data_IF_287116327633
#
_entry.id   IF_287116327633
#
_cell.length_a   1.000
_cell.length_b   1.000
_cell.length_c   1.000
_cell.angle_alpha   90.00
_cell.angle_beta   90.00
_cell.angle_gamma   90.00
#
_symmetry.space_group_name_H-M   'P 1'
#
loop_
_entity.id
_entity.type
_entity.pdbx_description
1 polymer ?
#
# COMPACT_ATOMS: atom_id res chain seq x y z
N UNK A 1 43.45 0.13 11.11
CA UNK A 1 42.83 -0.10 9.94
C UNK A 1 41.40 -0.69 10.13
N UNK A 2 40.22 0.42 10.45
CA UNK A 2 38.83 -0.70 10.82
C UNK A 2 38.14 -0.64 9.26
N UNK A 3 38.10 -1.71 9.01
CA UNK A 3 37.09 -1.97 7.69
C UNK A 3 35.83 -2.08 8.45
N UNK A 4 34.86 -0.40 8.34
CA UNK A 4 33.75 -0.58 8.45
C UNK A 4 32.96 -1.24 7.28
N UNK A 5 32.13 -2.58 7.10
CA UNK A 5 31.03 -3.11 6.80
C UNK A 5 30.04 -2.02 6.68
N UNK A 6 29.85 -1.64 5.33
CA UNK A 6 28.79 -0.63 4.77
C UNK A 6 27.84 -2.30 4.47
N UNK A 7 26.86 -2.44 5.85
CA UNK A 7 25.80 -3.59 5.31
C UNK A 7 24.90 -2.81 4.80
N UNK A 8 24.35 -2.90 3.36
CA UNK A 8 23.21 -3.42 2.94
C UNK A 8 22.33 -1.50 3.10
N UNK A 9 22.50 -0.76 1.68
CA UNK A 9 21.26 0.05 1.39
C UNK A 9 20.45 -1.39 1.57
N UNK A 10 19.34 -0.56 2.18
CA UNK A 10 17.80 -1.40 2.31
C UNK A 10 17.10 -1.47 1.62
N UNK A 11 17.04 -2.54 0.70
CA UNK A 11 16.09 -2.65 -0.27
C UNK A 11 14.86 -2.11 0.89
N UNK A 12 14.02 -1.50 -0.04
CA UNK A 12 12.53 -1.04 0.79
C UNK A 12 11.95 -2.80 1.20
N UNK A 13 11.93 -2.96 2.28
CA UNK A 13 11.18 -4.18 2.73
C UNK A 13 9.44 -3.80 2.24
N UNK A 14 9.18 -2.69 1.97
CA UNK A 14 7.90 -2.60 1.75
C UNK A 14 7.71 -2.49 0.31
N UNK A 15 7.26 -4.19 0.17
CA UNK A 15 6.64 -4.43 -1.07
C UNK A 15 5.25 -3.88 -1.89
N UNK A 16 5.16 -3.69 -2.50
CA UNK A 16 3.49 -3.10 -3.31
C UNK A 16 2.91 -4.28 -3.39
N UNK A 17 3.61 -4.89 -4.00
CA UNK A 17 2.19 -6.10 -4.38
C UNK A 17 1.31 -7.31 -2.59
N UNK A 18 2.23 -6.28 -1.90
CA UNK A 18 1.58 -7.21 -0.36
C UNK A 18 0.57 -6.38 0.19
N UNK A 19 0.72 -4.84 -0.35
CA UNK A 19 -0.72 -3.79 -0.04
C UNK A 19 -1.67 -3.71 -1.07
N UNK A 20 -1.34 -4.43 -2.45
CA UNK A 20 -2.02 -4.05 -3.49
C UNK A 20 -2.98 -5.20 -4.00
N UNK A 21 -2.16 -6.39 -3.37
CA UNK A 21 -2.90 -7.85 -3.32
C UNK A 21 -3.65 -8.15 -3.79
N UNK A 22 -3.56 -8.18 -5.80
CA UNK A 22 -4.01 -8.41 -7.01
C UNK A 22 -5.25 -8.31 -6.82
N UNK A 23 -5.96 -6.97 -5.93
CA UNK A 23 -7.24 -6.37 -5.63
C UNK A 23 -7.44 -4.64 -6.19
N UNK A 24 -6.42 -3.91 -5.94
CA UNK A 24 -6.48 -2.50 -5.51
C UNK A 24 -4.90 -2.26 -6.53
N UNK A 25 -5.23 -1.10 -6.78
CA UNK A 25 -3.43 -0.02 -7.20
C UNK A 25 -3.41 0.82 -6.28
N UNK A 26 -1.93 1.11 -6.07
CA UNK A 26 -1.39 2.31 -5.51
C UNK A 26 -1.83 3.31 -6.41
N UNK A 27 -2.32 4.79 -5.96
CA UNK A 27 -2.69 5.68 -6.35
C UNK A 27 -1.78 7.15 -5.90
N UNK A 28 -1.46 6.77 -4.68
CA UNK A 28 -0.79 7.62 -3.86
C UNK A 28 0.87 7.38 -3.32
N UNK A 29 1.83 8.09 -3.17
CA UNK A 29 3.08 7.53 -2.53
C UNK A 29 3.49 8.92 -1.94
N UNK A 30 4.18 8.81 -0.59
CA UNK A 30 5.06 9.53 0.45
C UNK A 30 6.07 8.56 0.71
N UNK A 31 7.29 8.86 0.08
CA UNK A 31 8.45 8.08 0.92
C UNK A 31 9.25 8.98 1.44
N UNK A 32 9.95 8.22 3.17
CA UNK A 32 10.92 8.50 3.60
C UNK A 32 11.86 7.72 3.82
N UNK A 33 12.31 8.59 4.93
CA UNK A 33 13.99 7.38 5.12
C UNK A 33 13.83 5.91 5.57
N UNK A 34 12.75 5.88 6.53
CA UNK A 34 11.97 4.62 7.19
C UNK A 34 10.81 4.59 6.67
N UNK A 35 9.85 5.24 6.63
CA UNK A 35 8.74 5.10 6.39
C UNK A 35 8.22 5.10 4.44
N UNK A 36 7.34 4.07 4.54
CA UNK A 36 6.22 4.39 2.70
C UNK A 36 5.33 4.05 3.33
N UNK A 37 4.21 5.42 3.09
CA UNK A 37 3.39 5.83 2.50
C UNK A 37 2.31 5.67 1.21
N UNK A 38 1.23 5.11 1.64
CA UNK A 38 0.59 5.49 0.03
C UNK A 38 -1.10 4.94 0.43
N UNK A 39 -1.20 5.29 -1.09
CA UNK A 39 -2.82 5.50 -1.23
C UNK A 39 -3.05 4.43 -1.93
N UNK A 40 -4.20 3.26 -1.38
CA UNK A 40 -4.44 2.07 -2.47
C UNK A 40 -6.10 2.46 -2.60
N UNK A 41 -6.58 2.52 -4.02
CA UNK A 41 -7.86 2.76 -4.28
C UNK A 41 -8.36 1.32 -4.48
N UNK A 42 -9.41 1.65 -3.78
CA UNK A 42 -10.98 0.58 -4.31
C UNK A 42 -12.40 1.51 -5.16
N UNK A 43 -12.50 1.18 -6.28
CA UNK A 43 -13.82 1.27 -7.21
C UNK A 43 -15.32 1.41 -6.05
N UNK A 44 -15.68 2.04 -5.98
CA UNK A 44 -17.36 1.70 -5.68
C UNK A 44 -18.17 1.05 -6.41
N UNK A 45 -19.11 0.14 -5.61
CA UNK A 45 -19.62 -0.91 -6.08
C UNK A 45 -21.11 -0.32 -6.91
N UNK A 46 -21.38 0.57 -5.54
CA UNK A 46 -22.49 1.18 -6.56
C UNK A 46 -22.10 3.17 -6.41
N UNK A 47 -21.96 3.54 -7.33
CA UNK A 47 -21.95 5.26 -8.10
C UNK A 47 -22.74 5.87 -7.05
N UNK A 48 -22.26 6.54 -5.92
CA UNK A 48 -23.66 7.23 -5.51
C UNK A 48 -23.46 8.55 -6.55
N UNK A 49 -25.12 9.44 -6.35
CA UNK A 49 -25.79 10.34 -7.30
C UNK A 49 -25.04 11.27 -7.57
N UNK A 50 -24.09 11.64 -6.66
CA UNK A 50 -22.93 12.59 -6.77
C UNK A 50 -21.96 12.01 -7.55
N UNK A 51 -22.00 11.05 -8.01
CA UNK A 51 -20.98 10.87 -9.67
C UNK A 51 -19.15 10.24 -8.78
N UNK A 52 -19.22 10.26 -7.33
CA UNK A 52 -17.95 9.43 -6.80
C UNK A 52 -17.92 7.85 -7.50
N UNK A 53 -16.69 7.63 -8.00
CA UNK A 53 -16.85 6.52 -8.61
C UNK A 53 -15.17 5.55 -7.69
N UNK A 54 -14.77 5.99 -6.30
CA UNK A 54 -13.65 5.22 -5.85
C UNK A 54 -13.48 6.28 -4.84
N UNK A 55 -12.78 4.90 -4.08
CA UNK A 55 -12.34 5.85 -2.52
C UNK A 55 -10.63 5.29 -2.53
N UNK A 56 -9.86 6.17 -1.36
CA UNK A 56 -8.62 5.93 -1.74
C UNK A 56 -8.29 5.70 0.28
N UNK A 57 -7.35 4.77 0.36
CA UNK A 57 -7.33 4.38 1.97
C UNK A 57 -5.87 4.30 2.02
N UNK A 58 -5.46 5.09 2.94
CA UNK A 58 -3.97 5.21 3.04
C UNK A 58 -3.28 4.20 4.18
N UNK A 59 -1.81 3.83 3.72
CA UNK A 59 -1.11 2.54 4.16
C UNK A 59 -0.23 3.25 4.73
N UNK A 60 0.59 2.55 5.93
CA UNK A 60 1.97 2.93 6.00
C UNK A 60 2.78 1.56 6.39
N UNK A 61 4.36 1.71 6.20
CA UNK A 61 5.51 0.53 6.05
C UNK A 61 5.94 1.00 6.67
N UNK A 62 6.67 0.31 7.74
CA UNK A 62 8.10 0.38 8.20
C UNK A 62 9.12 -0.14 6.95
N UNK A 63 10.12 0.04 6.62
CA UNK A 63 11.30 0.16 5.09
C UNK A 63 12.10 -0.93 6.13
N UNK A 64 12.43 -1.04 7.30
CA UNK A 64 13.07 -2.34 7.55
C UNK A 64 12.32 -2.97 7.88
N UNK A 65 11.16 -3.66 8.57
CA UNK A 65 10.26 -4.57 8.60
C UNK A 65 9.51 -4.59 7.74
N UNK A 66 8.62 -4.09 6.46
CA UNK A 66 8.38 -4.55 5.44
C UNK A 66 6.54 -4.86 5.51
N UNK A 67 6.13 -4.87 6.65
CA UNK A 67 4.85 -5.02 7.07
C UNK A 67 3.67 -3.37 6.79
N UNK A 68 3.07 -3.61 6.50
CA UNK A 68 2.11 -2.75 5.72
C UNK A 68 0.72 -2.69 7.22
N UNK A 69 0.05 -1.17 7.25
CA UNK A 69 -0.63 -1.04 8.21
C UNK A 69 -1.49 -0.11 7.81
N UNK A 70 -2.87 -0.11 8.03
CA UNK A 70 -3.38 1.44 7.44
C UNK A 70 -2.65 2.30 8.56
N UNK A 71 -2.70 3.46 7.60
CA UNK A 71 -2.32 5.07 8.27
C UNK A 71 -3.26 5.64 8.96
N UNK A 72 -3.47 5.10 10.13
CA UNK A 72 -4.66 6.05 11.12
C UNK A 72 -4.63 7.63 10.97
N UNK A 73 -3.28 7.98 10.76
CA UNK A 73 -2.36 9.35 10.84
C UNK A 73 -2.03 10.11 9.97
N UNK A 74 -2.93 9.57 8.53
CA UNK A 74 -2.46 10.09 7.48
C UNK A 74 -3.46 11.56 7.35
N UNK A 75 -2.62 12.71 7.14
CA UNK A 75 -3.34 13.71 7.16
C UNK A 75 -4.44 13.93 6.05
N UNK A 76 -4.73 13.29 4.85
CA UNK A 76 -5.55 13.27 4.50
C UNK A 76 -6.38 12.55 4.20
N UNK A 77 -6.23 11.25 5.07
CA UNK A 77 -7.22 10.57 5.52
C UNK A 77 -7.84 9.54 4.62
N UNK A 78 -8.85 8.98 4.65
CA UNK A 78 -9.88 8.59 3.57
C UNK A 78 -10.17 9.48 2.76
N UNK A 79 -10.39 9.35 0.79
CA UNK A 79 -10.76 10.31 0.25
C UNK A 79 -11.24 9.85 -0.83
N UNK A 80 -12.23 10.35 -1.29
CA UNK A 80 -13.21 9.91 -2.50
C UNK A 80 -12.98 10.75 -3.76
N UNK A 81 -13.19 9.90 -5.19
CA UNK A 81 -12.84 10.45 -6.26
C UNK A 81 -13.81 10.26 -7.53
N UNK A 82 -14.00 11.24 -8.01
CA UNK A 82 -15.18 10.54 -9.26
C UNK A 82 -14.65 10.32 -10.38
N UNK A 83 -13.40 9.40 -10.45
CA UNK A 83 -12.55 8.37 -11.26
C UNK A 83 -12.84 7.49 -10.62
N UNK A 84 -12.57 6.33 -11.78
CA UNK A 84 -12.54 4.70 -11.00
C UNK A 84 -11.06 4.67 -11.19
N UNK A 85 -10.53 3.47 -10.63
CA UNK A 85 -9.25 2.92 -9.63
C UNK A 85 -8.83 2.43 -11.29
N UNK A 86 -6.96 2.86 -11.23
CA UNK A 86 -6.68 2.22 -12.20
C UNK A 86 -6.69 0.55 -12.55
N UNK A 87 -6.46 -0.04 -13.75
CA UNK A 87 -6.31 -1.23 -13.65
C UNK A 87 -5.20 -2.09 -12.78
N UNK A 88 -5.18 -3.35 -12.35
CA UNK A 88 -4.39 -3.75 -11.23
C UNK A 88 -3.56 -4.78 -12.04
N UNK A 89 -2.37 -4.78 -12.24
CA UNK A 89 -1.07 -5.50 -12.45
C UNK A 89 -1.03 -6.45 -11.83
N UNK A 90 -1.26 -7.65 -11.82
CA UNK A 90 -1.45 -9.29 -10.72
C UNK A 90 0.11 -9.17 -11.02
N UNK A 91 0.27 -9.88 -9.94
CA UNK A 91 1.66 -10.92 -9.63
C UNK A 91 1.34 -12.00 -9.08
N UNK A 92 2.44 -12.94 -9.85
CA UNK A 92 2.08 -14.66 -9.15
C UNK A 92 1.66 -14.44 -7.72
N UNK A 93 0.91 -16.14 -7.40
CA UNK A 93 0.59 -15.86 -5.85
C UNK A 93 1.42 -16.39 -4.94
N UNK A 94 2.80 -17.18 -6.01
CA UNK A 94 4.04 -17.41 -4.89
C UNK A 94 4.54 -15.97 -4.10
N UNK A 95 4.56 -14.82 -4.94
CA UNK A 95 5.16 -13.49 -4.14
C UNK A 95 4.14 -13.04 -2.92
N UNK A 96 2.45 -13.36 -3.28
CA UNK A 96 1.71 -12.83 -2.26
C UNK A 96 1.74 -13.89 -0.94
N UNK A 97 2.53 -15.01 -1.20
CA UNK A 97 2.81 -15.92 0.56
C UNK A 97 3.69 -15.29 0.95
N UNK A 98 4.48 -14.78 0.84
CA UNK A 98 5.82 -14.43 0.89
C UNK A 98 5.79 -13.26 1.69
N UNK A 99 4.45 -12.16 2.31
CA UNK A 99 4.53 -11.20 2.24
C UNK A 99 4.54 -11.07 3.57
N UNK A 100 5.30 -10.29 4.47
CA UNK A 100 5.62 -9.90 5.94
C UNK A 100 4.33 -9.53 6.60
N UNK A 101 4.03 -10.40 7.52
CA UNK A 101 2.54 -9.51 8.92
C UNK A 101 1.88 -11.05 7.99
N UNK A 102 0.29 -11.28 8.83
CA UNK A 102 -0.71 -11.72 8.92
C UNK A 102 -2.00 -10.66 8.24
N UNK A 103 -1.99 -10.05 6.95
CA UNK A 103 -3.20 -9.60 6.40
C UNK A 103 -4.60 -10.59 6.48
N UNK A 104 -4.83 -10.67 7.68
CA UNK A 104 -6.80 -11.11 7.50
C UNK A 104 -7.36 -10.28 6.85
N UNK A 105 -8.02 -11.41 5.99
CA UNK A 105 -9.09 -10.34 4.27
C UNK A 105 -10.07 -9.59 5.08
N UNK A 106 -10.30 -9.51 6.44
CA UNK A 106 -11.14 -8.47 7.21
C UNK A 106 -10.81 -7.23 7.53
N UNK A 107 -9.26 -6.49 7.67
CA UNK A 107 -8.71 -5.46 7.94
C UNK A 107 -8.63 -4.37 6.44
N UNK A 108 -9.20 -4.95 5.30
CA UNK A 108 -9.34 -4.27 4.44
C UNK A 108 -10.78 -3.80 4.34
N UNK A 109 -10.91 -2.51 3.78
CA UNK A 109 -12.99 -2.58 3.38
C UNK A 109 -12.74 -3.39 2.18
#
# INVERSE_FOLDING_TARGET
MQILFSAARSVSVCRSECVERNKYAIVRVHLSENWARVGICQNMTDPVENGLRSRVFPFICDRSIGEWHFDDNDSEGIAEFKVTCPKVVKVPARMMYTCPGSFTSTEVP
#
